data_IF_743901509940
#
_entry.id   IF_743901509940
#
_cell.length_a   1.000
_cell.length_b   1.000
_cell.length_c   1.000
_cell.angle_alpha   90.00
_cell.angle_beta   90.00
_cell.angle_gamma   90.00
#
_symmetry.space_group_name_H-M   'P 1'
#
loop_
_entity.id
_entity.type
_entity.pdbx_description
1 polymer ?
#
# COMPACT_ATOMS: atom_id res chain seq x y z
N UNK A 1 -39.90 -8.46 -3.29
CA UNK A 1 -39.98 -9.08 -4.43
C UNK A 1 -38.14 -10.21 -4.24
N UNK A 2 -38.66 -11.24 -4.35
CA UNK A 2 -37.36 -12.42 -4.47
C UNK A 2 -36.88 -12.05 -5.94
N UNK A 3 -35.58 -11.65 -5.98
CA UNK A 3 -35.19 -11.50 -6.85
C UNK A 3 -34.17 -12.78 -6.92
N UNK A 4 -34.31 -13.93 -6.79
CA UNK A 4 -33.55 -15.05 -7.90
C UNK A 4 -33.82 -14.97 -9.31
N UNK A 5 -33.21 -14.57 -10.12
CA UNK A 5 -32.82 -14.34 -11.52
C UNK A 5 -33.62 -16.06 -11.87
N UNK A 6 -34.73 -16.49 -11.78
CA UNK A 6 -35.69 -17.76 -12.33
C UNK A 6 -35.09 -18.10 -13.67
N UNK A 7 -34.66 -17.53 -14.59
CA UNK A 7 -34.31 -17.44 -15.69
C UNK A 7 -33.69 -18.97 -16.16
N UNK A 8 -34.58 -20.33 -16.35
CA UNK A 8 -34.24 -21.44 -16.20
C UNK A 8 -33.50 -21.74 -17.98
N UNK A 9 -33.76 -21.09 -19.02
CA UNK A 9 -32.65 -20.71 -19.86
C UNK A 9 -31.01 -20.51 -19.75
N UNK A 10 -31.20 -19.39 -18.87
CA UNK A 10 -29.33 -19.23 -18.33
C UNK A 10 -28.89 -20.50 -18.00
N UNK A 11 -29.77 -21.29 -16.85
CA UNK A 11 -29.06 -22.57 -15.86
C UNK A 11 -28.80 -23.59 -17.30
N UNK A 12 -29.62 -23.40 -18.43
CA UNK A 12 -29.35 -24.62 -19.16
C UNK A 12 -28.07 -24.42 -20.25
N UNK A 13 -27.90 -22.92 -20.80
CA UNK A 13 -27.09 -22.69 -21.69
C UNK A 13 -25.66 -21.98 -21.08
N UNK A 14 -25.41 -22.25 -19.55
CA UNK A 14 -23.81 -21.60 -19.05
C UNK A 14 -24.05 -21.45 -17.65
N UNK A 15 -24.22 -22.65 -17.24
CA UNK A 15 -24.09 -23.03 -15.42
C UNK A 15 -23.28 -22.20 -14.70
N UNK A 16 -22.35 -21.75 -15.37
CA UNK A 16 -21.17 -20.49 -13.86
C UNK A 16 -21.50 -19.25 -14.76
N UNK A 17 -22.09 -18.75 -15.41
CA UNK A 17 -22.48 -17.61 -15.42
C UNK A 17 -23.83 -17.14 -14.65
N UNK A 18 -24.74 -18.30 -14.55
CA UNK A 18 -25.93 -17.93 -13.14
C UNK A 18 -25.56 -18.05 -12.28
N UNK A 19 -24.14 -19.24 -11.76
CA UNK A 19 -23.97 -18.85 -10.49
C UNK A 19 -23.23 -17.70 -9.96
N UNK A 20 -22.38 -17.35 -10.96
CA UNK A 20 -21.93 -15.57 -10.44
C UNK A 20 -22.97 -14.27 -11.04
N UNK A 21 -23.68 -14.65 -11.58
CA UNK A 21 -25.11 -13.56 -11.14
C UNK A 21 -26.03 -13.80 -10.27
N UNK A 22 -25.95 -14.72 -9.69
CA UNK A 22 -26.54 -15.42 -8.49
C UNK A 22 -26.06 -14.58 -6.92
N UNK A 23 -24.60 -15.00 -7.08
CA UNK A 23 -23.69 -14.54 -6.49
C UNK A 23 -23.62 -12.62 -6.22
N UNK A 24 -23.21 -11.97 -7.36
CA UNK A 24 -23.65 -11.09 -7.37
C UNK A 24 -25.45 -10.28 -7.24
N UNK A 25 -25.98 -10.86 -7.15
CA UNK A 25 -27.49 -10.39 -6.47
C UNK A 25 -27.47 -10.99 -5.39
N UNK A 26 -26.73 -11.94 -4.54
CA UNK A 26 -26.93 -11.96 -3.22
C UNK A 26 -25.70 -10.70 -2.49
N UNK A 27 -24.67 -10.82 -2.99
CA UNK A 27 -23.90 -9.35 -2.61
C UNK A 27 -24.41 -8.12 -2.44
N UNK A 28 -25.63 -8.11 -3.29
CA UNK A 28 -26.50 -6.33 -3.92
C UNK A 28 -27.29 -6.79 -2.75
N UNK A 29 -27.60 -7.51 -2.22
CA UNK A 29 -28.83 -7.99 -1.61
C UNK A 29 -28.88 -7.54 0.28
N UNK A 30 -27.21 -8.15 0.60
CA UNK A 30 -26.10 -7.99 1.28
C UNK A 30 -26.03 -6.51 1.41
N UNK A 31 -25.14 -5.60 0.59
CA UNK A 31 -25.34 -4.56 0.64
C UNK A 31 -26.65 -3.59 0.82
N UNK A 32 -27.63 -3.88 0.05
CA UNK A 32 -28.87 -2.85 0.48
C UNK A 32 -28.93 -3.40 1.72
N UNK A 33 -29.00 -3.94 2.54
CA UNK A 33 -29.31 -4.76 3.52
C UNK A 33 -28.32 -3.88 4.77
N UNK A 34 -27.03 -3.40 4.46
CA UNK A 34 -25.98 -2.41 5.00
C UNK A 34 -26.25 -1.22 5.02
N UNK A 35 -26.91 -0.98 3.81
CA UNK A 35 -27.15 0.48 3.32
C UNK A 35 -28.49 1.54 3.76
N UNK A 36 -29.45 0.42 4.47
CA UNK A 36 -30.81 0.06 5.09
C UNK A 36 -30.19 0.15 6.50
N UNK A 37 -29.49 -0.54 6.91
CA UNK A 37 -29.33 -0.33 8.26
C UNK A 37 -28.09 0.63 8.90
N UNK A 38 -27.45 1.81 7.61
CA UNK A 38 -26.72 2.78 8.00
C UNK A 38 -27.30 4.23 8.57
N UNK A 39 -27.67 3.67 9.71
CA UNK A 39 -28.40 5.59 10.59
C UNK A 39 -27.44 6.73 10.42
N UNK A 40 -26.23 6.43 9.97
CA UNK A 40 -25.60 7.70 10.22
C UNK A 40 -25.11 7.74 9.21
N UNK A 41 -24.91 9.01 8.39
CA UNK A 41 -24.29 9.78 7.07
C UNK A 41 -22.89 9.02 7.01
N UNK A 42 -21.56 9.29 8.04
CA UNK A 42 -20.84 8.68 8.00
C UNK A 42 -20.54 7.26 7.82
N UNK A 43 -21.51 5.98 8.33
CA UNK A 43 -21.53 5.06 7.49
C UNK A 43 -21.54 4.54 6.37
N UNK A 44 -23.26 5.45 5.48
CA UNK A 44 -23.22 5.27 4.24
C UNK A 44 -22.02 5.72 3.70
N UNK A 45 -21.26 6.82 3.70
CA UNK A 45 -20.36 7.47 3.16
C UNK A 45 -18.95 6.20 3.13
N UNK A 46 -18.97 5.80 4.54
CA UNK A 46 -17.94 4.46 4.52
C UNK A 46 -18.45 3.08 3.97
N UNK A 47 -19.61 3.08 3.54
CA UNK A 47 -20.01 2.26 2.34
C UNK A 47 -20.30 2.59 0.89
N UNK A 48 -20.41 3.71 0.43
CA UNK A 48 -20.10 4.15 -0.39
C UNK A 48 -18.62 3.92 -1.05
N UNK A 49 -17.34 4.15 0.08
CA UNK A 49 -16.24 4.10 -0.55
C UNK A 49 -16.05 2.35 -0.39
N UNK A 50 -16.23 1.50 0.19
CA UNK A 50 -16.14 0.56 -0.10
C UNK A 50 -16.91 -0.34 -1.41
N UNK A 51 -17.82 0.40 -2.12
CA UNK A 51 -18.28 -0.21 -3.50
C UNK A 51 -17.40 0.54 -4.56
N UNK A 52 -17.08 1.76 -4.24
CA UNK A 52 -16.03 2.45 -5.49
C UNK A 52 -14.79 1.67 -5.29
N UNK A 53 -14.36 1.15 -3.90
CA UNK A 53 -13.29 -0.40 -3.68
C UNK A 53 -13.49 -1.60 -4.96
N UNK A 54 -14.24 -1.43 -6.28
CA UNK A 54 -14.02 -3.02 -6.81
C UNK A 54 -12.54 -3.50 -7.34
N UNK A 55 -11.62 -3.22 -7.07
CA UNK A 55 -10.94 -3.53 -7.79
C UNK A 55 -10.66 -5.25 -7.47
N UNK A 56 -9.67 -5.95 -7.85
CA UNK A 56 -9.45 -7.23 -7.48
C UNK A 56 -8.94 -8.08 -6.32
N UNK A 57 -7.90 -7.11 -6.30
CA UNK A 57 -7.01 -7.23 -4.52
C UNK A 57 -7.12 -6.00 -3.81
N UNK A 58 -8.79 -5.31 -3.74
CA UNK A 58 -8.81 -4.09 -2.97
C UNK A 58 -9.97 -4.33 -1.67
N UNK A 59 -9.86 -5.55 -1.44
CA UNK A 59 -10.28 -6.85 -0.27
C UNK A 59 -8.77 -7.02 0.45
N UNK A 60 -7.67 -7.25 -0.20
CA UNK A 60 -6.57 -7.76 0.52
C UNK A 60 -6.29 -6.64 1.75
N UNK A 61 -5.49 -7.65 2.71
CA UNK A 61 -4.61 -6.70 3.70
C UNK A 61 -3.17 -5.87 2.97
N UNK A 62 -2.42 -5.15 3.44
CA UNK A 62 -1.26 -3.99 2.88
C UNK A 62 -0.14 -4.12 3.30
N UNK A 63 0.94 -4.20 2.21
CA UNK A 63 2.25 -4.16 2.62
C UNK A 63 2.47 -2.71 2.63
N UNK A 64 3.41 -1.58 3.54
CA UNK A 64 3.64 -0.20 2.88
C UNK A 64 5.44 -0.84 3.28
N UNK A 65 6.43 -0.21 2.03
CA UNK A 65 7.34 0.16 2.28
C UNK A 65 8.22 1.37 1.66
N UNK A 66 8.67 1.87 2.69
CA UNK A 66 9.50 3.57 2.55
C UNK A 66 10.53 3.67 2.24
N UNK A 67 11.02 4.24 0.60
CA UNK A 67 12.52 4.35 0.72
C UNK A 67 13.22 5.74 0.65
N UNK A 68 13.77 5.69 1.62
CA UNK A 68 14.13 7.63 1.43
C UNK A 68 14.68 7.79 0.05
N UNK A 69 14.48 9.04 0.04
CA UNK A 69 14.63 9.53 -1.64
C UNK A 69 15.89 10.90 -1.60
N UNK A 70 16.18 11.59 -2.27
CA UNK A 70 16.98 12.57 -2.11
C UNK A 70 16.74 13.68 -0.53
N UNK A 71 17.47 13.99 0.27
CA UNK A 71 17.63 15.06 1.20
C UNK A 71 18.73 14.03 2.72
N UNK A 72 19.29 12.75 2.06
CA UNK A 72 20.17 12.60 3.52
C UNK A 72 19.41 11.87 4.93
N UNK A 73 20.18 12.37 5.47
CA UNK A 73 19.21 11.99 7.23
C UNK A 73 18.08 13.11 7.23
N UNK A 74 17.87 13.73 6.93
CA UNK A 74 16.06 14.14 6.59
C UNK A 74 15.22 13.34 5.82
N UNK A 75 16.00 12.67 4.71
CA UNK A 75 14.91 11.85 3.39
C UNK A 75 14.54 10.53 4.79
N UNK A 76 15.85 10.04 5.58
CA UNK A 76 15.83 8.90 6.57
C UNK A 76 14.40 9.23 7.54
N UNK A 77 14.78 10.45 8.26
CA UNK A 77 13.73 10.57 9.40
C UNK A 77 12.30 10.74 8.21
N UNK A 78 12.10 11.14 7.59
CA UNK A 78 11.14 11.55 6.83
C UNK A 78 10.38 10.40 6.61
N UNK A 79 11.11 8.95 5.70
CA UNK A 79 10.43 8.31 5.82
C UNK A 79 10.07 7.55 7.05
N UNK A 80 10.88 7.27 8.23
CA UNK A 80 10.04 7.20 9.34
C UNK A 80 9.07 7.62 9.86
N UNK A 81 8.74 9.01 9.81
CA UNK A 81 7.58 9.70 10.25
C UNK A 81 6.17 9.65 9.54
N UNK A 82 6.93 8.90 7.84
CA UNK A 82 5.79 8.11 6.93
C UNK A 82 5.23 7.18 7.42
N UNK A 83 6.06 6.19 7.71
CA UNK A 83 6.06 5.08 8.56
C UNK A 83 5.01 5.23 9.91
N UNK A 84 5.34 5.64 10.88
CA UNK A 84 4.54 6.11 11.69
C UNK A 84 3.38 6.77 11.80
N UNK A 85 3.23 7.50 10.49
CA UNK A 85 1.87 8.12 10.14
C UNK A 85 1.09 7.31 9.99
N UNK A 86 1.14 6.18 8.69
CA UNK A 86 0.42 4.97 8.08
C UNK A 86 -0.16 4.06 9.40
N UNK A 87 1.19 3.61 10.00
CA UNK A 87 1.12 2.81 11.65
C UNK A 87 -0.38 3.74 12.49
N UNK A 88 -0.43 4.80 12.41
CA UNK A 88 -1.00 5.29 13.63
C UNK A 88 -2.58 5.34 12.71
N UNK A 89 -2.41 6.00 11.84
CA UNK A 89 -3.43 5.27 10.80
C UNK A 89 -4.42 4.19 11.00
N UNK A 90 -3.39 2.86 10.52
CA UNK A 90 -3.82 1.52 10.96
C UNK A 90 -4.38 1.51 12.46
N UNK A 91 -3.75 1.52 13.19
CA UNK A 91 -4.36 1.76 14.16
C UNK A 91 -5.48 2.28 14.91
N UNK A 92 -5.80 3.63 14.75
CA UNK A 92 -7.21 4.26 14.29
C UNK A 92 -8.15 3.78 13.71
N UNK A 93 -8.14 3.16 12.55
CA UNK A 93 -8.54 2.27 11.95
C UNK A 93 -9.18 0.78 12.46
N UNK A 94 -8.36 0.11 13.22
CA UNK A 94 -8.89 -0.81 14.43
C UNK A 94 -7.93 -2.28 13.02
N UNK A 95 -6.55 -2.15 12.56
CA UNK A 95 -6.22 -2.81 11.82
C UNK A 95 -4.84 -3.28 12.62
N UNK A 96 -4.38 -4.44 12.28
CA UNK A 96 -3.17 -5.31 13.14
C UNK A 96 -1.78 -4.81 12.41
N UNK A 97 -1.19 -4.00 13.19
CA UNK A 97 -0.06 -3.74 12.32
C UNK A 97 1.32 -4.58 13.03
N UNK A 98 2.01 -4.85 11.55
CA UNK A 98 3.12 -6.06 11.95
C UNK A 98 4.70 -5.53 11.07
N UNK A 99 5.80 -4.87 11.79
CA UNK A 99 6.62 -4.67 11.38
C UNK A 99 7.81 -5.65 10.59
N UNK A 100 8.12 -5.94 9.63
CA UNK A 100 8.78 -6.80 8.85
C UNK A 100 10.03 -6.19 8.92
N UNK A 101 10.75 -4.79 8.52
CA UNK A 101 11.81 -4.29 8.48
C UNK A 101 11.59 -2.76 8.45
N UNK A 102 12.70 -2.59 9.36
CA UNK A 102 13.00 -0.79 9.78
C UNK A 102 11.86 0.39 8.86
N UNK A 103 11.99 -0.11 7.46
CA UNK A 103 11.02 0.73 6.51
C UNK A 103 10.47 0.01 6.13
N UNK A 104 9.49 -0.91 6.49
CA UNK A 104 8.43 -1.92 6.11
C UNK A 104 7.63 -2.49 6.83
N UNK A 105 6.36 -2.49 6.50
CA UNK A 105 5.31 -2.82 7.60
C UNK A 105 4.21 -3.62 7.10
N UNK A 106 3.39 -4.43 7.36
CA UNK A 106 2.28 -5.45 6.94
C UNK A 106 0.98 -5.15 8.20
N UNK A 107 0.08 -4.68 7.20
CA UNK A 107 -1.10 -3.94 7.80
C UNK A 107 -1.96 -4.89 7.47
N UNK A 108 -2.46 -6.11 8.53
CA UNK A 108 -3.67 -6.90 8.05
C UNK A 108 -4.78 -6.61 8.50
N UNK A 109 -6.02 -5.91 7.44
CA UNK A 109 -7.41 -5.20 7.68
C UNK A 109 -7.91 -5.91 6.26
N UNK A 110 -9.39 -5.72 6.92
CA UNK A 110 -10.24 -5.93 5.57
C UNK A 110 -10.10 -4.59 5.05
N UNK A 111 -9.93 -4.72 3.41
CA UNK A 111 -9.43 -3.56 2.49
C UNK A 111 -8.33 -2.72 2.69
N UNK A 112 -7.61 -2.96 3.71
CA UNK A 112 -6.79 -2.22 3.58
C UNK A 112 -5.57 -1.88 2.65
N UNK A 113 -5.45 -2.55 2.00
CA UNK A 113 -5.05 -2.40 0.09
C UNK A 113 -5.92 -1.50 -0.32
N UNK A 114 -6.79 -1.59 -0.56
CA UNK A 114 -8.00 -0.91 -0.91
C UNK A 114 -7.97 0.72 -0.82
N UNK A 115 -8.14 1.03 0.30
CA UNK A 115 -7.28 2.27 1.07
C UNK A 115 -6.13 2.91 1.01
N UNK A 116 -5.17 2.10 1.35
CA UNK A 116 -3.96 2.78 0.81
C UNK A 116 -3.12 2.56 -0.40
N UNK A 117 -3.77 2.03 -1.83
CA UNK A 117 -3.01 1.50 -2.64
C UNK A 117 -2.23 3.18 -3.29
N UNK A 118 -3.00 4.11 -3.04
CA UNK A 118 -3.15 5.02 -3.88
C UNK A 118 -2.11 6.02 -3.18
N UNK A 119 -1.46 5.78 -1.82
CA UNK A 119 -0.83 6.38 -1.37
C UNK A 119 0.46 6.07 -1.64
N UNK A 120 0.71 4.48 -2.71
CA UNK A 120 1.75 4.53 -3.78
C UNK A 120 1.98 6.49 -4.72
N UNK A 121 3.65 7.07 -4.12
CA UNK A 121 4.10 7.41 -4.81
C UNK A 121 5.41 8.51 -4.17
N UNK A 122 5.79 9.86 -4.32
CA UNK A 122 6.99 10.61 -3.85
C UNK A 122 6.11 11.36 -2.76
N UNK A 123 6.51 11.21 -1.50
CA UNK A 123 5.98 12.26 -0.85
C UNK A 123 7.03 13.20 -0.25
N UNK A 124 6.57 14.78 -0.36
CA UNK A 124 8.04 15.56 -0.06
C UNK A 124 7.45 16.13 1.39
N UNK A 125 8.38 16.42 2.12
CA UNK A 125 8.84 17.18 3.57
C UNK A 125 9.67 18.50 3.07
N UNK A 126 8.70 19.32 3.48
CA UNK A 126 9.86 20.87 3.86
C UNK A 126 9.69 21.44 5.34
N UNK A 127 11.01 21.26 5.84
CA UNK A 127 10.75 21.62 7.60
C UNK A 127 12.12 22.67 8.08
N UNK A 128 12.16 23.15 8.96
CA UNK A 128 13.56 22.77 9.58
C UNK A 128 13.77 21.68 10.01
N UNK A 129 15.50 21.79 9.44
CA UNK A 129 16.01 20.38 9.69
C UNK A 129 16.60 20.41 11.16
N UNK A 130 16.37 19.48 12.16
CA UNK A 130 16.71 19.14 12.99
C UNK A 130 18.24 18.28 12.97
N UNK A 131 18.69 18.14 11.54
CA UNK A 131 20.09 17.60 11.87
C UNK A 131 21.15 18.55 11.12
N UNK A 132 20.74 19.70 10.59
CA UNK A 132 21.40 20.87 10.58
C UNK A 132 21.57 21.89 11.41
N UNK A 133 23.23 22.26 12.01
CA UNK A 133 23.32 23.44 12.76
C UNK A 133 22.51 24.14 12.39
N UNK A 134 22.45 24.75 11.18
CA UNK A 134 22.32 26.51 11.08
C UNK A 134 20.98 26.42 10.91
N UNK A 135 19.95 25.51 10.95
CA UNK A 135 18.61 25.43 10.94
C UNK A 135 18.03 25.77 9.76
N UNK A 136 18.75 25.44 8.69
CA UNK A 136 18.04 25.60 7.52
C UNK A 136 16.97 25.01 6.96
N UNK A 137 16.26 25.44 5.97
CA UNK A 137 15.40 25.05 5.50
C UNK A 137 15.65 23.80 4.55
N UNK A 138 15.41 22.54 4.75
CA UNK A 138 15.24 21.23 4.01
C UNK A 138 13.55 20.84 3.23
N UNK A 139 14.52 20.35 2.15
CA UNK A 139 13.39 19.81 1.23
C UNK A 139 13.55 18.31 1.11
N UNK A 140 12.81 17.35 1.90
CA UNK A 140 13.48 16.03 1.71
C UNK A 140 12.35 14.95 0.59
N UNK A 141 12.84 13.95 0.49
CA UNK A 141 11.66 13.07 -0.41
C UNK A 141 11.60 11.21 0.29
N UNK A 142 10.49 11.10 -0.19
CA UNK A 142 10.51 9.58 0.27
C UNK A 142 9.35 9.52 -0.27
N UNK A 143 10.09 7.82 -1.33
CA UNK A 143 9.10 6.95 -1.69
C UNK A 143 8.55 5.89 -0.95
N UNK A 144 6.82 6.09 -1.26
CA UNK A 144 5.09 5.19 -0.27
C UNK A 144 5.31 4.39 -1.47
N UNK A 145 5.59 2.56 -1.31
CA UNK A 145 5.05 1.60 -2.31
C UNK A 145 4.54 0.73 -1.38
N UNK A 146 3.39 0.74 -1.69
CA UNK A 146 1.77 0.27 -1.46
C UNK A 146 1.58 -0.89 -2.24
N UNK A 147 2.04 -2.69 -1.58
CA UNK A 147 2.00 -3.59 -2.12
C UNK A 147 0.72 -4.33 -1.70
N UNK A 148 -0.73 -5.15 -2.42
CA UNK A 148 -1.29 -6.10 -1.59
C UNK A 148 -0.58 -7.52 -1.27
N UNK A 149 -1.46 -7.82 0.17
CA UNK A 149 -0.66 -9.13 0.73
C UNK A 149 -1.23 -10.26 0.17
N UNK A 150 -0.52 -10.76 -0.93
CA UNK A 150 -1.06 -11.49 -2.10
C UNK A 150 -0.90 -13.28 -1.28
N UNK A 151 -2.03 -13.52 -1.44
CA UNK A 151 -2.28 -15.13 -0.97
C UNK A 151 -1.11 -15.96 -1.66
N UNK A 152 -0.71 -17.27 -0.99
CA UNK A 152 0.20 -18.04 -1.69
C UNK A 152 -0.25 -18.78 -2.98
N UNK A 153 -1.50 -19.20 -3.19
CA UNK A 153 -1.87 -19.76 -4.51
C UNK A 153 -1.67 -18.28 -5.77
N UNK A 154 -1.47 -16.80 -5.49
CA UNK A 154 -1.28 -16.24 -6.28
C UNK A 154 0.25 -16.12 -6.29
N UNK A 155 0.97 -16.15 -5.50
CA UNK A 155 2.48 -16.30 -5.66
C UNK A 155 3.20 -17.36 -6.20
N UNK A 156 2.17 -18.35 -6.55
CA UNK A 156 2.42 -19.82 -6.94
C UNK A 156 2.55 -19.29 -8.47
N UNK A 157 1.60 -18.83 -9.12
CA UNK A 157 1.62 -18.67 -10.56
C UNK A 157 2.94 -17.92 -11.38
N UNK A 158 3.57 -17.10 -9.99
CA UNK A 158 4.49 -16.47 -10.54
C UNK A 158 6.06 -17.11 -10.25
N UNK A 159 6.52 -18.07 -11.50
CA UNK A 159 7.52 -19.18 -11.31
C UNK A 159 8.68 -18.25 -11.63
N UNK A 160 9.14 -18.34 -10.51
CA UNK A 160 10.58 -17.61 -10.28
C UNK A 160 12.02 -18.19 -10.31
N UNK A 161 12.51 -18.36 -11.65
CA UNK A 161 13.66 -19.48 -11.41
C UNK A 161 14.73 -19.00 -10.11
N UNK A 162 15.31 -19.99 -9.91
CA UNK A 162 16.05 -20.07 -8.62
C UNK A 162 17.37 -19.22 -8.96
N UNK A 163 18.05 -19.24 -10.33
CA UNK A 163 18.81 -19.09 -10.99
C UNK A 163 18.99 -17.66 -11.43
N UNK A 164 17.71 -16.76 -11.07
CA UNK A 164 17.24 -15.54 -11.21
C UNK A 164 17.16 -14.98 -9.76
N UNK A 165 18.10 -15.57 -8.51
CA UNK A 165 17.76 -14.97 -7.31
C UNK A 165 19.02 -14.87 -6.56
N UNK A 166 19.32 -13.86 -6.34
CA UNK A 166 20.34 -13.63 -5.55
C UNK A 166 19.66 -13.85 -4.37
N UNK A 167 19.80 -14.39 -3.15
CA UNK A 167 20.32 -14.41 -1.69
C UNK A 167 21.25 -13.73 -0.64
N UNK A 168 21.26 -12.61 -0.20
CA UNK A 168 21.86 -12.55 1.18
C UNK A 168 21.65 -12.64 2.60
N UNK A 169 22.53 -13.05 3.16
CA UNK A 169 22.30 -12.87 4.78
C UNK A 169 23.14 -11.75 5.21
N UNK A 170 22.15 -11.19 6.10
CA UNK A 170 23.00 -10.24 7.09
C UNK A 170 22.20 -10.80 8.51
N UNK A 171 23.21 -9.96 9.51
CA UNK A 171 22.69 -9.83 10.82
C UNK A 171 21.79 -8.43 11.13
N UNK A 172 20.33 -8.82 11.42
CA UNK A 172 19.29 -8.15 12.07
C UNK A 172 20.14 -7.30 12.95
N UNK A 173 19.39 -5.99 12.18
CA UNK A 173 19.82 -4.54 13.13
C UNK A 173 18.99 -4.22 14.38
N UNK A 174 19.58 -3.93 15.47
CA UNK A 174 18.55 -3.39 16.96
C UNK A 174 19.50 -3.77 18.01
N UNK A 175 19.05 -2.78 19.01
CA UNK A 175 19.21 -2.81 20.37
C UNK A 175 18.97 -4.56 21.16
N UNK A 176 19.17 -6.05 20.60
CA UNK A 176 19.25 -7.14 20.63
C UNK A 176 20.40 -8.09 21.50
N UNK A 177 20.00 -9.10 22.13
CA UNK A 177 20.74 -9.49 22.99
C UNK A 177 21.64 -10.36 22.11
N UNK A 178 22.54 -11.49 22.84
CA UNK A 178 23.53 -12.24 22.32
C UNK A 178 23.45 -13.09 20.96
N UNK A 179 21.71 -13.75 20.56
CA UNK A 179 21.39 -13.73 19.22
C UNK A 179 21.38 -13.07 18.52
N UNK A 180 21.06 -11.77 18.64
CA UNK A 180 21.23 -10.80 17.22
C UNK A 180 22.52 -10.50 16.80
N UNK A 181 23.32 -10.77 17.65
CA UNK A 181 24.75 -10.13 17.03
C UNK A 181 25.77 -10.89 16.94
N UNK A 182 25.31 -12.17 16.82
CA UNK A 182 25.96 -13.28 16.50
C UNK A 182 25.30 -14.49 15.39
N UNK A 183 23.65 -13.95 14.91
CA UNK A 183 23.13 -14.87 14.18
C UNK A 183 22.65 -14.38 13.05
N UNK A 184 23.14 -14.15 11.29
CA UNK A 184 22.78 -13.73 10.95
C UNK A 184 21.08 -14.64 10.00
N UNK A 185 20.26 -13.46 10.77
CA UNK A 185 18.51 -13.99 10.64
C UNK A 185 18.25 -13.54 9.38
N UNK A 186 18.73 -12.11 8.91
CA UNK A 186 18.09 -10.93 8.28
C UNK A 186 18.15 -12.00 6.52
N UNK A 187 17.45 -11.52 5.61
CA UNK A 187 17.77 -12.02 4.94
C UNK A 187 17.23 -10.80 3.95
N UNK A 188 18.12 -10.74 2.84
CA UNK A 188 17.64 -9.64 1.43
C UNK A 188 17.45 -10.77 0.28
N UNK A 189 16.65 -10.57 -0.72
CA UNK A 189 16.66 -11.14 -1.78
C UNK A 189 16.44 -10.16 -3.04
N UNK A 190 17.11 -10.67 -3.91
CA UNK A 190 17.78 -9.37 -5.06
C UNK A 190 16.98 -10.66 -6.65
N UNK A 191 16.18 -9.80 -7.30
CA UNK A 191 15.85 -10.43 -8.60
C UNK A 191 16.23 -10.07 -9.74
N UNK A 192 17.66 -10.88 -10.13
CA UNK A 192 18.91 -9.98 -10.88
C UNK A 192 18.15 -9.86 -12.33
N UNK A 193 17.38 -10.59 -12.96
CA UNK A 193 16.70 -9.70 -14.50
C UNK A 193 15.59 -8.12 -13.90
N UNK A 194 15.61 -7.66 -13.22
CA UNK A 194 14.65 -6.87 -12.67
C UNK A 194 15.07 -5.89 -11.95
N UNK A 195 16.60 -6.25 -11.10
CA UNK A 195 16.62 -5.49 -10.07
C UNK A 195 15.72 -5.52 -8.81
N UNK A 196 14.68 -5.41 -9.03
CA UNK A 196 14.12 -5.48 -7.64
C UNK A 196 14.60 -6.37 -6.34
N UNK A 197 14.32 -5.97 -5.32
CA UNK A 197 14.86 -6.38 -4.19
C UNK A 197 13.86 -6.48 -3.13
N UNK A 198 13.89 -6.96 -2.05
CA UNK A 198 12.80 -6.93 -0.98
C UNK A 198 13.69 -8.05 0.40
N UNK A 199 13.66 -7.45 1.69
CA UNK A 199 14.18 -7.69 3.17
C UNK A 199 13.44 -8.21 4.16
N UNK A 200 13.71 -9.05 4.77
CA UNK A 200 13.06 -9.36 5.98
C UNK A 200 13.29 -9.77 6.99
N UNK A 201 13.46 -9.13 8.22
CA UNK A 201 14.47 -9.15 9.22
C UNK A 201 13.42 -9.44 10.63
N UNK A 202 12.37 -9.42 10.46
CA UNK A 202 11.12 -9.45 11.70
C UNK A 202 10.99 -11.05 12.54
N UNK A 203 11.59 -12.05 12.09
CA UNK A 203 11.56 -13.42 12.63
C UNK A 203 12.66 -13.76 13.52
N UNK A 204 13.11 -15.22 14.11
CA UNK A 204 14.17 -14.74 14.91
C UNK A 204 14.49 -16.25 13.42
N UNK A 205 14.00 -16.90 13.29
CA UNK A 205 14.22 -17.97 12.14
C UNK A 205 14.82 -17.38 10.59
N UNK A 206 16.02 -17.43 9.95
CA UNK A 206 16.50 -17.08 9.03
C UNK A 206 15.77 -18.00 7.57
N UNK A 207 14.45 -19.28 8.01
CA UNK A 207 13.86 -19.62 6.76
C UNK A 207 12.84 -19.05 6.83
N UNK A 208 11.73 -18.41 7.81
CA UNK A 208 10.58 -17.36 7.76
C UNK A 208 11.00 -16.19 7.22
N UNK A 209 12.48 -15.85 7.27
CA UNK A 209 12.61 -14.39 7.17
C UNK A 209 12.53 -14.77 5.42
N UNK A 210 13.23 -15.71 5.00
CA UNK A 210 13.38 -16.05 3.72
C UNK A 210 12.11 -15.98 2.91
N UNK A 211 11.16 -17.12 3.52
CA UNK A 211 9.74 -17.04 2.97
C UNK A 211 9.29 -15.67 2.56
N UNK A 212 9.08 -14.67 3.87
CA UNK A 212 8.47 -13.76 3.67
C UNK A 212 9.42 -12.68 2.73
N UNK A 213 10.48 -12.59 2.46
CA UNK A 213 11.28 -11.61 1.28
C UNK A 213 10.76 -12.32 0.24
N UNK A 214 10.76 -13.54 0.00
CA UNK A 214 10.18 -14.03 -1.23
C UNK A 214 8.88 -13.72 -1.76
N UNK A 215 8.15 -14.14 -0.93
CA UNK A 215 6.42 -13.37 -1.10
C UNK A 215 6.59 -11.83 -1.21
N UNK A 216 7.62 -10.87 -0.61
CA UNK A 216 7.06 -9.64 -1.30
C UNK A 216 8.13 -9.46 -2.40
N UNK A 217 8.57 -10.19 -2.61
CA UNK A 217 10.06 -10.32 -4.17
C UNK A 217 8.97 -10.43 -4.73
N UNK A 218 7.92 -11.58 -4.81
CA UNK A 218 7.12 -12.46 -5.60
C UNK A 218 5.60 -11.47 -5.94
N UNK A 219 5.22 -10.31 -4.65
CA UNK A 219 4.09 -9.41 -5.23
C UNK A 219 4.92 -7.82 -5.83
N UNK A 220 6.03 -7.67 -5.49
CA UNK A 220 6.95 -6.82 -6.72
C UNK A 220 6.41 -6.89 -7.45
N UNK A 221 6.84 -8.24 -8.28
CA UNK A 221 7.20 -9.06 -9.42
C UNK A 221 5.79 -9.20 -10.30
N UNK A 222 4.95 -9.44 -9.50
CA UNK A 222 3.62 -9.33 -9.79
C UNK A 222 2.58 -7.95 -10.10
N UNK A 223 3.00 -7.02 -9.42
CA UNK A 223 2.57 -5.13 -9.31
C UNK A 223 3.36 -4.94 -11.08
N UNK A 224 4.70 -5.03 -11.01
CA UNK A 224 5.84 -4.71 -12.72
C UNK A 224 4.87 -5.43 -13.64
N UNK A 225 4.72 -6.35 -13.32
CA UNK A 225 3.69 -7.58 -14.45
C UNK A 225 2.39 -6.68 -14.90
N UNK A 226 2.01 -6.62 -13.85
CA UNK A 226 0.51 -5.79 -14.41
C UNK A 226 1.02 -4.14 -14.52
N UNK A 227 1.94 -3.48 -14.16
CA UNK A 227 2.08 -2.46 -14.56
C UNK A 227 2.47 -2.40 -16.08
N UNK A 228 3.29 -3.04 -16.41
CA UNK A 228 3.47 -3.28 -17.87
C UNK A 228 2.65 -3.96 -18.87
N UNK A 229 1.75 -5.11 -18.44
CA UNK A 229 0.35 -4.96 -19.43
C UNK A 229 -0.59 -3.81 -19.13
N UNK A 230 -0.83 -2.50 -18.17
CA UNK A 230 -1.25 -1.67 -18.15
C UNK A 230 -0.72 -0.44 -19.36
N UNK A 231 0.44 -0.59 -18.78
CA UNK A 231 1.52 0.14 -19.92
C UNK A 231 1.41 0.12 -21.13
N UNK A 232 1.51 -1.19 -21.71
CA UNK A 232 1.84 -1.84 -22.96
C UNK A 232 0.29 -1.58 -24.04
N UNK A 233 -0.76 -1.46 -22.70
CA UNK A 233 -2.33 -1.13 -22.98
C UNK A 233 -2.75 0.38 -23.37
N UNK A 234 -1.54 1.18 -22.42
CA UNK A 234 -1.83 2.81 -22.65
C UNK A 234 -0.71 3.45 -23.36
N UNK A 235 0.20 3.24 -23.80
CA UNK A 235 1.40 3.44 -24.62
C UNK A 235 0.57 2.90 -25.75
N UNK A 236 -0.47 1.84 -26.11
CA UNK A 236 -0.90 2.03 -27.90
C UNK A 236 -2.04 3.66 -27.36
N UNK A 237 -2.33 3.74 -26.37
CA UNK A 237 -3.15 4.66 -26.44
C UNK A 237 -2.58 6.42 -25.77
N UNK A 238 -1.26 6.87 -26.34
CA UNK A 238 -0.33 8.00 -26.13
C UNK A 238 0.39 8.22 -25.31
N UNK A 239 1.53 8.98 -25.62
CA UNK A 239 3.19 8.66 -24.33
C UNK A 239 2.70 9.68 -23.83
N UNK A 240 2.81 9.66 -22.51
CA UNK A 240 3.20 10.73 -21.05
C UNK A 240 5.04 10.25 -20.92
N UNK A 241 5.56 11.49 -20.76
CA UNK A 241 6.78 11.18 -20.14
C UNK A 241 6.67 11.23 -18.86
N UNK A 242 7.51 11.17 -17.59
CA UNK A 242 7.33 11.13 -16.73
C UNK A 242 8.48 11.99 -16.32
N UNK A 243 8.07 13.55 -15.72
CA UNK A 243 9.07 14.52 -15.67
C UNK A 243 8.97 14.89 -14.23
N UNK A 244 10.46 15.52 -13.80
CA UNK A 244 10.86 15.86 -12.51
C UNK A 244 9.91 16.66 -11.65
N UNK A 245 8.94 16.29 -10.88
CA UNK A 245 7.89 16.92 -10.05
C UNK A 245 6.57 15.84 -9.70
N UNK A 246 6.53 14.79 -9.49
CA UNK A 246 6.12 13.32 -9.82
C UNK A 246 5.63 13.33 -7.89
N UNK A 247 5.39 14.29 -7.22
CA UNK A 247 5.54 14.15 -5.89
C UNK A 247 3.76 14.02 -5.84
N UNK A 248 3.24 13.00 -4.99
CA UNK A 248 1.62 13.16 -5.29
C UNK A 248 1.00 13.88 -4.05
N UNK A 249 1.80 14.02 -2.60
CA UNK A 249 1.61 15.36 -1.35
C UNK A 249 2.85 16.01 -1.04
N UNK A 250 2.97 16.90 -0.35
CA UNK A 250 3.70 17.44 -0.23
C UNK A 250 2.92 18.16 1.31
N UNK A 251 4.59 17.76 2.29
CA UNK A 251 4.25 18.33 3.63
C UNK A 251 4.88 19.54 3.83
N UNK A 252 4.20 21.35 4.11
CA UNK A 252 5.00 21.79 4.49
C UNK A 252 4.89 21.80 6.20
N UNK A 253 5.42 22.39 6.82
CA UNK A 253 5.77 22.14 8.18
C UNK A 253 6.28 23.88 8.65
N UNK A 254 7.16 24.65 7.78
CA UNK A 254 7.69 25.86 7.95
C UNK A 254 7.71 26.90 6.56
N UNK A 255 7.65 27.95 6.16
CA UNK A 255 6.99 28.69 7.14
C UNK A 255 5.56 29.10 7.95
N UNK A 256 4.70 27.94 7.01
CA UNK A 256 3.19 27.71 7.58
C UNK A 256 2.72 26.47 7.43
N UNK A 257 1.74 25.72 8.11
CA UNK A 257 1.43 24.33 8.23
C UNK A 257 0.64 24.14 7.07
N UNK A 258 0.84 23.20 5.91
CA UNK A 258 -0.08 22.87 4.98
C UNK A 258 0.55 21.24 4.67
N UNK A 259 -0.46 20.64 4.32
CA UNK A 259 -0.68 19.35 3.22
C UNK A 259 -1.02 19.42 2.35
N UNK A 260 -0.69 19.24 1.27
CA UNK A 260 -1.86 19.16 0.33
C UNK A 260 -1.30 18.49 -0.92
N UNK A 261 -2.30 17.55 -1.55
CA UNK A 261 -2.48 16.53 -2.63
C UNK A 261 -2.77 17.19 -4.10
N UNK A 262 -1.72 17.03 -4.68
CA UNK A 262 -1.08 17.48 -6.03
C UNK A 262 -2.31 16.94 -7.47
N UNK A 263 -2.67 15.63 -6.65
CA UNK A 263 -3.52 14.72 -7.50
C UNK A 263 -5.07 15.22 -7.22
N UNK A 264 -5.35 15.42 -6.20
CA UNK A 264 -6.81 15.64 -5.71
C UNK A 264 -7.04 17.60 -5.48
N UNK A 265 -5.78 18.01 -5.47
CA UNK A 265 -5.92 19.21 -5.08
C UNK A 265 -6.26 20.03 -3.80
N UNK A 266 -6.79 18.86 -2.71
CA UNK A 266 -7.29 18.64 -1.40
C UNK A 266 -5.95 19.35 -0.73
N UNK A 267 -6.60 20.27 0.25
CA UNK A 267 -5.27 20.73 0.68
C UNK A 267 -6.32 20.98 2.62
N UNK A 268 -4.58 20.78 4.02
CA UNK A 268 -5.28 21.04 5.20
C UNK A 268 -4.23 21.89 5.76
N UNK A 269 -4.22 22.65 6.58
CA UNK A 269 -3.44 23.80 7.70
C UNK A 269 -3.29 22.64 8.66
N UNK A 270 -3.85 21.53 9.16
CA UNK A 270 -3.82 20.66 10.22
C UNK A 270 -2.66 19.42 9.65
N UNK A 271 -1.38 19.64 9.75
CA UNK A 271 -0.47 19.04 8.98
C UNK A 271 0.14 18.36 10.27
N UNK A 272 -0.05 18.26 11.80
CA UNK A 272 0.05 17.50 12.75
C UNK A 272 -1.12 16.28 12.77
N UNK A 273 -2.28 16.58 12.42
CA UNK A 273 -3.34 15.44 12.63
C UNK A 273 -2.72 15.13 11.31
N UNK A 274 -2.66 15.01 10.21
CA UNK A 274 -2.67 14.02 8.98
C UNK A 274 -0.89 13.35 9.38
N UNK A 275 -0.17 13.90 10.19
CA UNK A 275 1.22 13.36 10.44
C UNK A 275 0.76 12.01 11.61
N UNK A 276 -0.44 12.46 12.47
CA UNK A 276 -0.93 11.62 13.26
C UNK A 276 -1.82 10.53 13.09
N UNK A 277 -1.72 10.61 11.80
CA UNK A 277 -2.80 9.47 11.00
C UNK A 277 -4.22 10.15 10.69
N UNK A 278 -4.52 11.31 10.32
CA UNK A 278 -5.87 11.22 9.80
C UNK A 278 -5.77 12.03 8.68
N UNK A 279 -5.61 10.76 7.84
CA UNK A 279 -5.79 10.47 6.07
C UNK A 279 -6.87 10.25 5.70
N UNK A 280 -7.87 10.49 6.20
CA UNK A 280 -9.62 9.89 6.02
C UNK A 280 -9.87 11.15 4.68
N UNK A 281 -9.66 12.28 5.04
CA UNK A 281 -9.55 13.55 3.60
C UNK A 281 -9.19 13.33 2.43
N UNK A 282 -7.77 12.65 2.53
CA UNK A 282 -6.94 12.45 1.48
C UNK A 282 -7.80 11.49 0.58
N UNK A 283 -7.76 10.13 1.40
CA UNK A 283 -7.89 9.00 0.89
C UNK A 283 -9.67 8.70 0.41
N UNK A 284 -10.32 9.75 1.52
CA UNK A 284 -11.87 9.89 0.74
C UNK A 284 -12.07 10.51 -0.96
N UNK A 285 -10.82 11.41 -0.65
CA UNK A 285 -10.90 12.43 -2.01
C UNK A 285 -10.82 11.85 -3.48
N UNK A 286 -9.76 10.98 -2.88
CA UNK A 286 -8.93 10.44 -3.92
C UNK A 286 -9.95 8.90 -4.33
N UNK A 287 -10.81 8.65 -3.59
CA UNK A 287 -11.80 8.15 -4.12
C UNK A 287 -13.33 8.28 -5.08
N UNK A 288 -13.59 9.31 -4.66
CA UNK A 288 -14.56 10.37 -5.07
C UNK A 288 -13.86 10.77 -6.29
N UNK A 289 -12.84 10.97 -6.67
CA UNK A 289 -12.51 11.26 -8.15
C UNK A 289 -12.13 9.79 -9.10
N UNK A 290 -13.00 8.79 -8.37
CA UNK A 290 -13.11 7.30 -9.28
C UNK A 290 -14.35 7.44 -10.48
N UNK A 291 -15.16 8.57 -9.56
CA UNK A 291 -16.33 8.39 -10.22
C UNK A 291 -16.27 9.79 -11.39
#
# INVERSE_FOLDING_TARGET
>A
MEFEISDFDLWKENKSLAEEKNKEAGLIKNLLAEFDAADTLEKLRKLEIKTLMSGAYDHLSAVISLYPGVGGEDAEDWSRMLLEMYELYALGRGWKVKSIDANTIEIKGEYAYGFLRKETGVHRLVRISPFDSKKLRHTSFALVEVLPDLPSVELSKIKIPPEDIKIEFSRSGGPGGQNVNKVETAVRVVHLPTNLSAASSSERSQSQNREKAMALLAAKIFKLMEEKQAKEIKDLRTKVKPEWGNQIRSYVLHPYKLVKDHRTETETSKADAVLAGDLDLFIESEVEKLK
#
